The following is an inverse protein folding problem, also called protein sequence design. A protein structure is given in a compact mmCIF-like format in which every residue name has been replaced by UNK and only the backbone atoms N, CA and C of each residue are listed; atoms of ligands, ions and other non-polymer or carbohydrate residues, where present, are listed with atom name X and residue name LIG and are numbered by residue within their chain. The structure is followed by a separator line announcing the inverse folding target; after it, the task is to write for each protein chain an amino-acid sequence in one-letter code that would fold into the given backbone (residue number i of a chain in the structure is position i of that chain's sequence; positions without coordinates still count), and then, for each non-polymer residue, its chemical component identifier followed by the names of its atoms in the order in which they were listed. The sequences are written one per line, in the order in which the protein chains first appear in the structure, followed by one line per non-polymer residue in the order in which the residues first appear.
data_IF_278526015626
#
_entry.id   IF_278526015626
#
_cell.length_a   1.000
_cell.length_b   1.000
_cell.length_c   1.000
_cell.angle_alpha   90.00
_cell.angle_beta   90.00
_cell.angle_gamma   90.00
#
_symmetry.space_group_name_H-M   'P 1'
#
loop_
_entity.id
_entity.type
_entity.pdbx_description
1 polymer ?
#
# COMPACT_ATOMS: atom_id res chain seq x y z
N UNK A 1 -21.77 -21.56 -7.21
CA UNK A 1 -20.80 -20.04 -7.80
C UNK A 1 -19.36 -20.20 -7.14
N UNK A 2 -18.40 -20.10 -8.27
CA UNK A 2 -16.94 -21.10 -7.63
C UNK A 2 -16.39 -19.70 -6.91
N UNK A 3 -15.98 -20.53 -5.63
CA UNK A 3 -15.29 -19.04 -4.98
C UNK A 3 -13.73 -18.94 -5.51
N UNK A 4 -13.46 -19.74 -5.78
CA UNK A 4 -12.37 -19.34 -7.22
C UNK A 4 -12.36 -18.19 -8.10
N UNK A 5 -13.22 -18.10 -8.59
CA UNK A 5 -14.11 -17.51 -9.36
C UNK A 5 -13.89 -15.86 -9.38
N UNK A 6 -14.83 -15.48 -8.13
CA UNK A 6 -15.00 -14.59 -7.32
C UNK A 6 -13.91 -13.91 -6.87
N UNK A 7 -12.71 -14.96 -5.74
CA UNK A 7 -11.36 -14.16 -5.58
C UNK A 7 -10.53 -13.87 -6.58
N UNK A 8 -10.31 -14.67 -8.12
CA UNK A 8 -9.97 -14.19 -8.98
C UNK A 8 -10.21 -12.40 -9.63
N UNK A 9 -11.72 -12.05 -9.92
CA UNK A 9 -11.90 -10.95 -9.65
C UNK A 9 -12.00 -10.25 -8.90
N UNK A 10 -11.72 -10.16 -7.61
CA UNK A 10 -11.54 -9.39 -6.62
C UNK A 10 -10.44 -9.11 -6.82
N UNK A 11 -9.42 -10.12 -6.95
CA UNK A 11 -7.55 -9.76 -7.26
C UNK A 11 -7.51 -9.10 -8.42
N UNK A 12 -8.08 -9.11 -9.42
CA UNK A 12 -8.05 -8.09 -10.53
C UNK A 12 -8.31 -6.63 -10.32
N UNK A 13 -9.43 -6.48 -9.53
CA UNK A 13 -9.57 -4.91 -9.13
C UNK A 13 -8.78 -4.27 -7.99
N UNK A 14 -8.30 -5.50 -7.09
CA UNK A 14 -7.00 -4.72 -6.23
C UNK A 14 -5.94 -4.42 -6.68
N UNK A 15 -5.57 -5.38 -7.95
CA UNK A 15 -4.62 -5.14 -8.46
C UNK A 15 -4.39 -3.73 -9.33
N UNK A 16 -5.51 -3.77 -10.18
CA UNK A 16 -5.65 -2.93 -11.42
C UNK A 16 -5.87 -1.40 -9.97
N UNK A 17 -6.41 -1.30 -8.64
CA UNK A 17 -6.30 -0.14 -7.93
C UNK A 17 -5.09 0.06 -7.59
N UNK A 18 -4.11 -0.85 -7.38
CA UNK A 18 -2.90 -0.76 -6.45
C UNK A 18 -1.47 -0.50 -7.81
N UNK A 19 -2.22 -0.59 -8.90
CA UNK A 19 -1.19 -0.20 -10.21
C UNK A 19 -1.30 1.31 -10.31
N UNK A 20 -2.61 1.67 -10.82
CA UNK A 20 -3.03 2.71 -10.93
C UNK A 20 -3.35 4.11 -10.06
N UNK A 21 -3.65 3.85 -8.80
CA UNK A 21 -4.35 4.65 -7.70
C UNK A 21 -2.91 4.98 -6.87
N UNK A 22 -2.62 3.39 -6.25
CA UNK A 22 -2.03 4.25 -5.14
C UNK A 22 -0.52 3.84 -5.40
N UNK A 23 0.46 3.06 -6.22
CA UNK A 23 1.60 3.13 -6.14
C UNK A 23 2.04 4.19 -6.79
N UNK A 24 1.72 4.92 -8.10
CA UNK A 24 2.06 6.60 -8.06
C UNK A 24 1.77 7.22 -6.68
N UNK A 25 0.90 7.04 -5.80
CA UNK A 25 0.71 8.02 -4.94
C UNK A 25 2.36 7.67 -3.88
N UNK A 26 1.83 6.45 -3.79
CA UNK A 26 3.46 6.25 -2.74
C UNK A 26 4.79 6.51 -3.12
N UNK A 27 4.89 6.56 -4.47
CA UNK A 27 6.13 7.09 -5.07
C UNK A 27 6.19 8.25 -4.77
N UNK A 28 5.34 9.01 -5.04
CA UNK A 28 5.24 10.65 -4.87
C UNK A 28 5.38 11.09 -3.64
N UNK A 29 4.97 10.29 -2.79
CA UNK A 29 5.40 10.56 -1.27
C UNK A 29 6.78 10.43 -0.81
N UNK A 30 7.12 9.16 -1.47
CA UNK A 30 8.77 8.55 -1.12
C UNK A 30 9.44 9.97 -1.68
N UNK A 31 9.03 10.50 -2.88
CA UNK A 31 9.92 11.39 -3.33
C UNK A 31 10.18 12.79 -2.71
N UNK A 32 8.53 13.01 -2.24
CA UNK A 32 8.65 14.13 -1.02
C UNK A 32 9.26 14.13 0.38
N UNK A 33 9.29 12.87 0.98
CA UNK A 33 9.85 12.45 2.02
C UNK A 33 11.66 12.10 1.87
N UNK A 34 11.93 11.59 0.74
CA UNK A 34 13.26 11.98 0.50
C UNK A 34 13.92 13.18 -0.35
N UNK A 35 13.20 13.68 -0.52
CA UNK A 35 13.73 15.30 -0.58
C UNK A 35 13.58 16.40 0.80
N UNK A 36 12.94 15.73 2.02
CA UNK A 36 13.32 16.32 3.11
C UNK A 36 11.45 16.96 3.27
N UNK A 37 11.02 16.89 2.37
CA UNK A 37 9.49 16.96 2.98
C UNK A 37 9.13 16.40 4.06
N UNK A 38 7.94 16.95 4.48
CA UNK A 38 6.87 16.59 5.18
C UNK A 38 6.15 15.80 4.87
N UNK A 39 5.21 14.53 6.09
CA UNK A 39 3.81 14.28 5.28
C UNK A 39 2.59 15.04 6.49
N UNK A 40 1.69 15.83 5.42
CA UNK A 40 0.75 16.63 5.75
C UNK A 40 -0.65 15.69 5.64
N UNK A 41 -1.63 16.05 6.29
CA UNK A 41 -2.53 15.81 7.00
C UNK A 41 -3.32 14.96 5.75
N UNK A 42 -2.82 15.00 4.52
CA UNK A 42 -3.53 14.04 3.41
C UNK A 42 -3.08 12.83 3.38
N UNK A 43 -1.32 13.52 3.28
CA UNK A 43 -0.54 12.35 3.32
C UNK A 43 -1.04 11.10 4.42
N UNK A 44 -1.23 11.30 5.48
CA UNK A 44 -1.43 10.71 6.89
C UNK A 44 -2.57 10.09 6.13
N UNK A 45 -3.54 10.55 6.08
CA UNK A 45 -4.60 9.88 6.06
C UNK A 45 -4.95 9.08 4.50
N UNK A 46 -3.84 9.23 3.79
CA UNK A 46 -3.79 8.41 2.75
C UNK A 46 -3.34 6.72 3.29
N UNK A 47 -1.86 7.32 4.10
CA UNK A 47 -1.38 6.25 4.67
C UNK A 47 -1.98 5.41 5.65
N UNK A 48 -3.04 6.02 6.38
CA UNK A 48 -3.77 5.26 7.21
C UNK A 48 -4.72 4.58 6.90
N UNK A 49 -4.87 4.86 5.54
CA UNK A 49 -6.59 4.18 4.50
C UNK A 49 -5.53 3.04 4.25
N UNK A 50 -4.18 2.61 3.94
CA UNK A 50 -3.65 1.88 2.69
C UNK A 50 -3.45 0.69 3.74
N UNK A 51 -3.08 1.28 5.44
CA UNK A 51 -2.83 0.20 6.67
C UNK A 51 -3.96 -0.42 6.62
N UNK A 52 -5.08 0.06 7.03
CA UNK A 52 -6.40 -0.31 7.53
C UNK A 52 -6.82 -1.08 6.08
N UNK A 53 -6.52 -1.00 4.89
CA UNK A 53 -7.11 -2.05 3.82
C UNK A 53 -6.21 -3.30 3.85
N UNK A 54 -4.96 -3.21 4.10
CA UNK A 54 -3.62 -3.96 4.32
C UNK A 54 -4.31 -5.00 5.35
N UNK A 55 -4.88 -4.67 5.98
CA UNK A 55 -5.53 -5.62 7.43
C UNK A 55 -6.26 -6.47 6.46
N UNK A 56 -7.14 -5.47 6.12
CA UNK A 56 -8.71 -6.86 5.57
C UNK A 56 -8.05 -7.30 4.44
N UNK A 57 -7.21 -7.30 3.62
CA UNK A 57 -6.52 -8.16 2.70
C UNK A 57 -5.57 -9.44 3.29
N UNK A 58 -5.77 -9.50 4.85
CA UNK A 58 -4.18 -10.65 4.81
C UNK A 58 -5.34 -11.95 4.91
N UNK A 59 -6.17 -12.31 5.18
CA UNK A 59 -7.20 -13.51 5.12
C UNK A 59 -7.13 -13.72 3.68
N UNK A 60 -6.66 -12.53 2.13
CA UNK A 60 -6.85 -13.00 0.68
C UNK A 60 -5.53 -13.33 0.61
N UNK A 61 -4.32 -12.55 1.43
CA UNK A 61 -3.18 -13.13 0.92
C UNK A 61 -2.43 -14.23 1.48
N UNK A 62 -3.25 -14.82 2.86
CA UNK A 62 -3.37 -16.25 3.62
C UNK A 62 -3.42 -17.47 2.36
N UNK A 63 -4.89 -17.52 1.74
CA UNK A 63 -5.36 -17.93 0.90
C UNK A 63 -4.33 -18.02 -0.64
N UNK A 64 -3.91 -17.16 -0.92
CA UNK A 64 -3.15 -16.65 -2.26
C UNK A 64 -1.94 -16.20 -2.22
N UNK A 65 -0.56 -17.72 -1.78
CA UNK A 65 0.62 -16.92 -1.26
C UNK A 65 1.42 -15.87 -2.40
N UNK A 66 1.38 -16.48 -3.88
CA UNK A 66 1.84 -15.42 -5.22
C UNK A 66 1.43 -14.18 -4.99
N UNK A 67 0.69 -13.86 -3.84
CA UNK A 67 0.39 -12.00 -3.44
C UNK A 67 1.19 -11.63 -2.94
N UNK A 68 2.15 -12.85 -1.53
CA UNK A 68 3.08 -12.00 -0.29
C UNK A 68 4.26 -11.31 -0.72
N UNK A 69 4.97 -11.78 -1.80
CA UNK A 69 5.53 -11.06 -2.07
C UNK A 69 5.49 -9.29 -2.51
N UNK A 70 4.75 -9.50 -3.32
CA UNK A 70 4.33 -7.96 -3.83
C UNK A 70 3.91 -7.38 -2.16
N UNK A 71 2.97 -7.77 -1.55
CA UNK A 71 2.37 -7.11 -0.35
C UNK A 71 3.32 -7.15 0.59
N UNK A 72 4.82 -7.56 0.04
CA UNK A 72 5.47 -7.18 1.33
C UNK A 72 6.24 -6.06 0.83
N UNK A 73 7.18 -5.95 -0.70
CA UNK A 73 7.50 -5.04 -0.89
C UNK A 73 6.85 -3.68 -1.22
N UNK A 74 5.01 -3.73 -0.86
CA UNK A 74 4.49 -2.50 -0.42
C UNK A 74 4.85 -2.05 0.52
N UNK A 75 4.30 -3.17 1.68
CA UNK A 75 4.43 -2.63 3.00
C UNK A 75 6.14 -2.08 3.47
N UNK A 76 6.97 -2.48 2.98
CA UNK A 76 8.29 -2.10 3.22
C UNK A 76 8.41 -0.34 2.42
N UNK A 77 7.72 -0.31 1.50
CA UNK A 77 8.01 0.99 0.72
C UNK A 77 7.26 1.90 1.59
N UNK A 78 5.68 1.60 2.43
CA UNK A 78 4.60 2.18 3.10
C UNK A 78 5.94 2.51 4.68
N UNK A 79 6.39 1.44 5.19
CA UNK A 79 7.41 1.66 5.68
C UNK A 79 8.77 2.36 5.99
N UNK A 80 9.03 2.31 4.72
CA UNK A 80 10.17 3.87 4.05
C UNK A 80 9.72 5.10 4.05
N UNK A 81 8.33 5.57 3.91
CA UNK A 81 7.83 6.88 3.53
C UNK A 81 7.48 7.44 5.13
N UNK A 82 7.08 6.09 5.61
CA UNK A 82 6.78 7.16 7.15
C UNK A 82 8.04 7.26 7.97
N UNK A 83 9.00 6.16 8.22
CA UNK A 83 10.12 6.18 8.75
C UNK A 83 10.94 7.40 8.42
N UNK A 84 11.41 8.51 6.95
CA UNK A 84 11.61 8.91 6.68
C UNK A 84 10.85 10.42 7.03
N UNK A 85 9.47 10.15 6.78
CA UNK A 85 8.39 11.57 7.15
C UNK A 85 8.92 11.69 8.28
N UNK A 86 9.00 10.85 9.58
CA UNK A 86 9.27 11.13 11.22
C UNK A 86 10.80 11.35 11.12
N UNK A 87 11.79 11.22 10.43
CA UNK A 87 12.89 12.16 10.68
C UNK A 87 12.69 13.41 9.97
N UNK A 88 11.83 14.07 9.11
CA UNK A 88 11.81 15.47 8.59
C UNK A 88 11.03 16.03 9.45
N UNK A 89 10.73 15.57 10.46
CA UNK A 89 10.19 16.28 11.82
C UNK A 89 11.08 16.98 12.98
N UNK A 90 11.83 16.31 12.69
CA UNK A 90 13.02 16.64 13.52
C UNK A 90 13.92 18.43 13.48
#
# INVERSE_FOLDING_TARGET
MNQQANDTGVATVIFERLEKERLPRAIDLKAKVDAGGRLDDMDIAFLDRVFADSEDLKPLLDRHPEYHELASRMMRLYQEITARGLENEK
#
